data_IF_880690647129
#
_entry.id   IF_880690647129
#
_cell.length_a   1.000
_cell.length_b   1.000
_cell.length_c   1.000
_cell.angle_alpha   90.00
_cell.angle_beta   90.00
_cell.angle_gamma   90.00
#
_symmetry.space_group_name_H-M   'P 1'
#
loop_
_entity.id
_entity.type
_entity.pdbx_description
1 polymer ?
#
# COMPACT_ATOMS: atom_id res chain seq x y z
N UNK A 1 -51.01 -39.60 -8.85
CA UNK A 1 -50.70 -37.54 -9.41
C UNK A 1 -48.92 -37.56 -8.59
N UNK A 2 -47.92 -38.04 -9.11
CA UNK A 2 -46.76 -37.78 -8.91
C UNK A 2 -45.59 -37.47 -10.05
N UNK A 3 -45.40 -37.09 -11.20
CA UNK A 3 -44.56 -36.79 -12.33
C UNK A 3 -44.67 -35.43 -12.53
N UNK A 4 -44.33 -34.07 -11.85
CA UNK A 4 -44.20 -33.03 -11.89
C UNK A 4 -43.12 -32.34 -11.50
N UNK A 5 -42.63 -32.60 -10.32
CA UNK A 5 -41.87 -31.84 -9.24
C UNK A 5 -39.87 -32.17 -9.90
N UNK A 6 -39.79 -33.19 -10.72
CA UNK A 6 -38.12 -33.29 -11.39
C UNK A 6 -37.60 -32.34 -11.91
N UNK A 7 -38.19 -31.87 -13.15
CA UNK A 7 -38.12 -31.39 -14.09
C UNK A 7 -37.70 -29.68 -13.73
N UNK A 8 -38.37 -29.46 -13.28
CA UNK A 8 -38.77 -27.85 -12.73
C UNK A 8 -37.22 -28.04 -11.62
N UNK A 9 -36.97 -28.49 -10.60
CA UNK A 9 -36.22 -28.43 -10.14
C UNK A 9 -34.63 -28.37 -11.15
N UNK A 10 -34.38 -29.46 -12.01
CA UNK A 10 -33.54 -29.48 -12.83
C UNK A 10 -33.45 -28.08 -13.79
N UNK A 11 -34.45 -27.73 -14.07
CA UNK A 11 -34.09 -26.53 -14.87
C UNK A 11 -34.01 -24.88 -14.18
N UNK A 12 -34.17 -25.00 -13.23
CA UNK A 12 -34.05 -23.75 -12.01
C UNK A 12 -32.76 -24.07 -11.67
N UNK A 13 -32.06 -25.35 -11.24
CA UNK A 13 -30.40 -25.56 -11.00
C UNK A 13 -29.85 -25.26 -12.15
N UNK A 14 -29.67 -25.85 -13.37
CA UNK A 14 -29.20 -25.35 -14.47
C UNK A 14 -29.05 -23.93 -14.92
N UNK A 15 -29.97 -23.40 -14.52
CA UNK A 15 -30.54 -22.15 -15.05
C UNK A 15 -29.51 -20.98 -13.73
N UNK A 16 -29.40 -21.72 -12.45
CA UNK A 16 -28.42 -21.60 -11.35
C UNK A 16 -27.25 -21.27 -11.51
N UNK A 17 -26.69 -22.55 -12.58
CA UNK A 17 -25.15 -23.58 -12.70
C UNK A 17 -24.82 -22.22 -13.91
N UNK A 18 -25.58 -21.76 -14.86
CA UNK A 18 -25.25 -20.80 -16.07
C UNK A 18 -25.23 -19.04 -15.26
N UNK A 19 -26.15 -18.74 -13.88
CA UNK A 19 -26.06 -17.69 -13.79
C UNK A 19 -24.45 -17.52 -12.81
N UNK A 20 -24.05 -18.66 -12.37
CA UNK A 20 -22.59 -18.85 -11.84
C UNK A 20 -21.43 -18.53 -12.16
N UNK A 21 -21.72 -19.39 -13.45
CA UNK A 21 -20.18 -19.11 -14.66
C UNK A 21 -20.91 -17.77 -15.05
N UNK A 22 -21.88 -16.94 -15.74
CA UNK A 22 -21.26 -15.85 -16.07
C UNK A 22 -21.22 -14.56 -14.95
N UNK A 23 -21.58 -15.13 -13.37
CA UNK A 23 -21.16 -14.34 -12.83
C UNK A 23 -19.14 -14.51 -12.36
N UNK A 24 -18.95 -15.73 -12.45
CA UNK A 24 -17.36 -15.84 -12.27
C UNK A 24 -16.55 -15.51 -13.37
N UNK A 25 -16.99 -15.21 -15.05
CA UNK A 25 -16.53 -14.69 -16.17
C UNK A 25 -16.80 -13.25 -15.74
N UNK A 26 -17.44 -12.52 -15.63
CA UNK A 26 -17.64 -10.86 -15.29
C UNK A 26 -16.80 -10.58 -13.70
N UNK A 27 -17.06 -11.46 -12.88
CA UNK A 27 -15.75 -11.32 -12.05
C UNK A 27 -14.00 -11.61 -12.73
N UNK A 28 -13.92 -12.24 -13.38
CA UNK A 28 -12.43 -12.32 -14.22
C UNK A 28 -11.98 -11.19 -14.94
N UNK A 29 -13.26 -10.36 -15.75
CA UNK A 29 -12.49 -8.95 -16.40
C UNK A 29 -12.62 -8.04 -15.73
N UNK A 30 -12.98 -7.87 -14.63
CA UNK A 30 -13.57 -7.04 -13.52
C UNK A 30 -11.84 -6.51 -12.92
N UNK A 31 -10.50 -7.42 -13.01
CA UNK A 31 -9.22 -6.73 -12.60
C UNK A 31 -8.42 -8.13 -13.81
N UNK A 32 -8.27 -7.22 -14.93
CA UNK A 32 -7.46 -7.61 -16.33
C UNK A 32 -6.47 -6.64 -15.91
N UNK A 33 -5.08 -7.58 -15.05
CA UNK A 33 -4.07 -6.64 -15.83
C UNK A 33 -3.79 -6.85 -17.15
N UNK A 34 -3.25 -5.94 -17.76
CA UNK A 34 -2.47 -5.95 -19.18
C UNK A 34 -1.22 -6.36 -19.13
N UNK A 35 -1.03 -7.84 -19.55
CA UNK A 35 0.18 -8.17 -19.47
C UNK A 35 0.66 -7.28 -20.53
N UNK A 36 2.24 -6.73 -20.51
CA UNK A 36 2.83 -5.81 -20.86
C UNK A 36 3.66 -6.81 -21.69
N UNK A 37 3.61 -6.93 -23.46
CA UNK A 37 4.17 -7.69 -24.00
C UNK A 37 5.56 -7.05 -24.67
N UNK A 38 5.83 -6.02 -23.43
CA UNK A 38 7.68 -5.50 -23.59
C UNK A 38 8.57 -6.15 -23.12
N UNK A 39 8.89 -7.36 -24.41
CA UNK A 39 10.53 -8.18 -24.16
C UNK A 39 11.58 -7.10 -23.60
N UNK A 40 11.51 -6.28 -22.27
CA UNK A 40 12.23 -5.90 -22.41
C UNK A 40 13.76 -6.88 -21.90
N UNK A 41 14.55 -6.87 -23.17
CA UNK A 41 15.53 -7.88 -23.39
C UNK A 41 16.99 -6.31 -22.72
N UNK A 42 16.92 -6.11 -21.35
CA UNK A 42 18.36 -5.12 -21.20
C UNK A 42 19.19 -6.01 -21.42
N UNK A 43 20.62 -5.10 -22.17
CA UNK A 43 21.35 -6.03 -22.34
C UNK A 43 22.38 -6.44 -20.96
N UNK A 44 21.90 -7.09 -20.26
CA UNK A 44 23.03 -7.62 -19.43
C UNK A 44 24.45 -7.47 -19.17
N UNK A 45 25.02 -6.11 -19.22
CA UNK A 45 26.58 -6.39 -19.00
C UNK A 45 26.85 -6.44 -17.29
N UNK A 46 27.65 -6.89 -17.04
CA UNK A 46 27.96 -6.96 -15.88
C UNK A 46 28.48 -5.94 -15.40
N UNK A 47 28.63 -4.64 -15.69
CA UNK A 47 28.64 -2.87 -15.96
C UNK A 47 27.86 -2.68 -15.46
N UNK A 48 26.70 -2.60 -16.15
CA UNK A 48 25.89 -2.08 -16.26
C UNK A 48 24.66 -2.45 -14.74
N UNK A 49 24.68 -3.81 -14.21
CA UNK A 49 24.14 -4.09 -13.18
C UNK A 49 25.46 -3.69 -12.23
N UNK A 50 26.02 -4.17 -12.06
CA UNK A 50 27.04 -3.33 -10.74
C UNK A 50 26.72 -1.61 -10.58
N UNK A 51 26.45 -1.05 -11.74
CA UNK A 51 26.22 0.49 -11.52
C UNK A 51 24.64 0.68 -10.51
N UNK A 52 23.79 0.05 -11.01
CA UNK A 52 22.54 -0.50 -10.68
C UNK A 52 22.48 -0.77 -9.21
N UNK A 53 23.14 -2.25 -8.80
CA UNK A 53 23.19 -2.29 -7.73
C UNK A 53 23.81 -1.33 -6.84
N UNK A 54 24.70 -0.90 -7.19
CA UNK A 54 25.75 0.71 -6.01
C UNK A 54 24.66 2.06 -6.42
N UNK A 55 23.41 2.29 -7.40
CA UNK A 55 22.39 3.17 -7.04
C UNK A 55 21.09 2.91 -6.40
N UNK A 56 20.76 1.79 -6.71
CA UNK A 56 19.70 1.45 -5.33
C UNK A 56 20.63 0.85 -4.26
N UNK A 57 21.43 0.48 -4.05
CA UNK A 57 22.08 0.48 -2.56
C UNK A 57 22.26 1.71 -1.76
N UNK A 58 22.67 3.04 -2.70
CA UNK A 58 22.93 4.20 -2.40
C UNK A 58 21.13 4.88 -1.94
N UNK A 59 20.46 4.94 -2.63
CA UNK A 59 19.26 5.16 -2.43
C UNK A 59 18.40 4.52 -1.16
N UNK A 60 18.55 3.36 -0.95
CA UNK A 60 17.94 2.47 -0.01
C UNK A 60 18.49 2.62 1.69
N UNK A 61 20.01 3.06 1.64
CA UNK A 61 20.99 3.61 2.86
C UNK A 61 20.60 4.50 3.58
N UNK A 62 19.48 5.70 2.27
CA UNK A 62 19.90 6.89 2.89
C UNK A 62 18.31 7.33 2.60
N UNK A 63 17.10 6.69 2.73
CA UNK A 63 15.94 6.84 2.51
C UNK A 63 15.85 8.16 3.97
N UNK A 64 15.24 9.45 3.26
CA UNK A 64 14.93 10.53 4.24
C UNK A 64 13.07 10.47 4.26
N UNK A 65 12.45 9.84 4.97
CA UNK A 65 10.93 10.47 5.36
C UNK A 65 10.75 11.03 6.07
N UNK A 66 9.36 11.64 5.34
CA UNK A 66 8.69 12.66 5.91
C UNK A 66 7.95 12.43 7.17
N UNK A 67 7.77 13.42 8.08
CA UNK A 67 7.15 13.48 9.11
C UNK A 67 6.46 13.41 9.24
N UNK A 68 5.24 12.95 8.46
CA UNK A 68 3.82 12.60 8.30
C UNK A 68 3.06 12.01 9.48
N UNK A 69 2.35 12.73 10.51
CA UNK A 69 0.84 11.65 10.88
C UNK A 69 0.12 12.24 11.45
N UNK A 70 -0.93 11.77 11.24
CA UNK A 70 -2.79 11.97 11.77
C UNK A 70 -3.59 11.16 12.80
N UNK A 71 -3.08 10.51 13.17
CA UNK A 71 -3.95 9.87 14.36
C UNK A 71 -2.08 8.83 15.03
N UNK A 72 -2.94 7.76 15.74
CA UNK A 72 -2.29 6.75 17.11
C UNK A 72 -1.37 6.01 16.25
N UNK A 73 -1.33 6.24 15.27
CA UNK A 73 0.17 5.24 14.02
C UNK A 73 0.93 6.32 14.48
N UNK A 74 1.27 7.40 14.00
CA UNK A 74 2.22 8.92 14.54
C UNK A 74 2.80 8.53 16.06
N UNK A 75 2.43 8.30 16.82
CA UNK A 75 3.15 7.85 18.19
C UNK A 75 4.25 7.03 18.12
N UNK A 76 3.71 5.72 17.60
CA UNK A 76 4.84 4.41 17.00
C UNK A 76 5.97 4.75 16.22
N UNK A 77 5.28 5.66 14.73
CA UNK A 77 6.54 6.22 14.56
C UNK A 77 7.21 7.16 15.21
N UNK A 78 6.67 7.98 15.81
CA UNK A 78 7.87 8.75 16.97
C UNK A 78 8.52 8.16 18.05
N UNK A 79 8.02 6.94 17.95
CA UNK A 79 8.95 6.49 19.24
C UNK A 79 10.19 5.60 18.78
N UNK A 80 9.96 5.37 17.24
CA UNK A 80 10.97 5.14 16.16
C UNK A 80 12.23 6.51 16.13
N UNK A 81 11.54 7.37 16.38
CA UNK A 81 13.03 8.44 16.28
C UNK A 81 13.48 8.24 17.63
N UNK A 82 12.66 7.94 18.79
CA UNK A 82 13.11 7.76 20.35
C UNK A 82 14.47 6.96 20.43
N UNK A 83 15.36 6.89 21.23
CA UNK A 83 16.85 6.44 21.61
C UNK A 83 16.46 4.84 21.66
N UNK A 84 15.32 4.44 21.80
CA UNK A 84 15.29 2.93 21.89
C UNK A 84 15.43 1.93 20.88
N UNK A 85 14.52 2.77 19.57
CA UNK A 85 14.98 1.94 18.02
C UNK A 85 15.61 3.01 17.29
N UNK A 86 15.94 3.62 17.36
CA UNK A 86 16.70 4.74 16.91
C UNK A 86 17.01 4.77 15.55
N UNK A 87 15.82 5.73 14.93
CA UNK A 87 15.48 5.42 13.50
C UNK A 87 16.74 5.88 11.94
N UNK A 88 17.74 6.68 13.43
CA UNK A 88 19.26 7.59 12.57
C UNK A 88 19.88 6.43 11.84
N UNK A 89 20.04 5.36 12.76
CA UNK A 89 20.97 4.05 12.62
C UNK A 89 21.06 3.53 11.17
N UNK A 90 19.66 3.55 10.42
CA UNK A 90 19.32 2.91 9.28
C UNK A 90 19.46 4.18 8.24
N UNK A 91 19.64 4.75 8.49
CA UNK A 91 20.51 6.38 6.86
C UNK A 91 18.64 6.75 7.06
N UNK A 92 17.51 6.82 7.99
CA UNK A 92 16.47 6.85 7.79
C UNK A 92 16.38 8.53 8.72
N UNK A 93 16.77 9.59 8.30
CA UNK A 93 16.84 10.94 8.93
C UNK A 93 15.15 11.97 8.68
N UNK A 94 14.66 11.71 9.72
CA UNK A 94 13.12 12.44 9.14
C UNK A 94 13.16 13.79 9.02
N UNK A 95 12.62 14.60 8.32
CA UNK A 95 12.33 15.67 7.73
C UNK A 95 11.27 16.66 7.44
N UNK A 96 10.96 17.29 7.49
CA UNK A 96 9.48 18.47 7.63
C UNK A 96 9.12 19.19 6.40
N UNK A 97 10.33 19.19 5.74
CA UNK A 97 9.71 19.42 4.44
C UNK A 97 9.64 18.40 3.39
N UNK A 98 8.29 18.28 2.14
CA UNK A 98 8.45 17.15 1.56
C UNK A 98 9.62 17.17 0.31
N UNK A 99 9.94 18.73 0.17
CA UNK A 99 11.08 18.83 -0.92
C UNK A 99 12.18 18.25 -1.20
N UNK A 100 12.57 17.77 0.62
CA UNK A 100 13.96 16.84 0.89
C UNK A 100 13.79 15.75 1.51
N UNK A 101 12.57 14.86 1.40
CA UNK A 101 11.90 13.62 1.55
C UNK A 101 11.27 12.92 0.59
N UNK A 102 12.13 11.69 0.71
CA UNK A 102 11.79 10.80 -0.47
C UNK A 102 10.96 9.59 -0.11
N UNK A 103 10.66 9.22 1.20
CA UNK A 103 9.49 8.36 1.61
C UNK A 103 8.38 9.03 2.71
N UNK A 104 7.58 8.51 2.38
CA UNK A 104 6.61 9.13 3.32
C UNK A 104 5.50 7.60 4.02
N UNK A 105 5.57 7.90 5.65
CA UNK A 105 5.01 7.08 6.01
C UNK A 105 3.46 7.93 6.29
N UNK A 106 2.46 6.75 5.68
CA UNK A 106 1.09 7.50 6.08
C UNK A 106 0.70 6.71 7.14
N UNK A 107 1.21 7.21 8.61
CA UNK A 107 1.24 6.90 9.93
C UNK A 107 -0.24 7.73 10.60
N UNK A 108 -1.55 6.91 10.25
CA UNK A 108 -2.73 6.88 10.68
C UNK A 108 -3.80 7.31 10.00
N UNK A 109 -5.09 7.48 10.39
CA UNK A 109 -6.25 7.47 9.43
C UNK A 109 -6.13 8.79 8.54
N UNK A 110 -6.52 8.40 7.43
CA UNK A 110 -6.95 9.70 6.21
C UNK A 110 -8.43 9.85 6.25
N UNK A 111 -8.65 11.33 6.95
CA UNK A 111 -10.09 12.02 6.41
C UNK A 111 -9.81 12.52 5.01
N UNK A 112 -11.66 12.97 4.73
CA UNK A 112 -11.75 12.92 3.27
C UNK A 112 -11.02 14.76 3.06
N UNK A 113 -11.17 15.32 4.49
CA UNK A 113 -10.52 16.55 4.50
C UNK A 113 -8.93 16.68 4.56
N UNK A 114 -8.50 15.88 4.72
CA UNK A 114 -6.85 15.19 4.67
C UNK A 114 -6.72 15.24 3.47
N UNK A 115 -7.37 14.20 3.09
CA UNK A 115 -7.03 13.62 1.27
C UNK A 115 -6.02 14.93 0.82
N UNK A 116 -6.82 15.49 -0.31
CA UNK A 116 -6.19 16.47 -0.95
C UNK A 116 -4.54 17.00 -0.14
N UNK A 117 -4.47 17.07 1.08
CA UNK A 117 -3.53 17.61 1.42
C UNK A 117 -2.49 16.81 1.55
N UNK A 118 -2.38 15.52 1.64
CA UNK A 118 -1.75 14.34 1.44
C UNK A 118 -1.54 14.09 -0.35
N UNK A 119 -2.34 14.20 -0.77
CA UNK A 119 -2.02 14.58 -2.42
C UNK A 119 -0.79 15.48 -3.10
N UNK A 120 -0.98 16.76 -2.23
CA UNK A 120 -0.57 17.91 -2.57
C UNK A 120 1.22 17.45 -2.15
N UNK A 121 0.94 16.72 -0.70
CA UNK A 121 2.43 16.73 -0.17
C UNK A 121 3.21 15.26 -1.29
N UNK A 122 2.01 14.56 -1.54
CA UNK A 122 3.12 13.36 -2.52
C UNK A 122 3.37 14.36 -3.55
N UNK A 123 2.79 15.49 -4.08
CA UNK A 123 2.91 15.83 -5.53
C UNK A 123 4.47 16.88 -4.82
N UNK A 124 4.38 17.32 -4.18
CA UNK A 124 5.52 18.13 -4.10
C UNK A 124 6.82 17.62 -3.54
N UNK A 125 7.07 16.07 -3.52
CA UNK A 125 7.92 15.00 -3.40
C UNK A 125 8.94 15.00 -4.76
N UNK A 126 10.29 14.79 -4.91
CA UNK A 126 11.16 14.84 -5.89
C UNK A 126 10.37 13.26 -6.29
N UNK A 127 11.12 13.17 -7.28
CA UNK A 127 11.19 11.14 -8.18
C UNK A 127 12.66 10.94 -7.49
N UNK A 128 13.19 9.83 -6.86
CA UNK A 128 12.21 8.39 -6.47
C UNK A 128 11.79 8.67 -5.36
N UNK A 129 10.11 9.02 -5.11
CA UNK A 129 9.51 8.54 -4.06
C UNK A 129 9.00 7.38 -3.48
N UNK A 130 8.85 7.00 -2.31
CA UNK A 130 8.14 5.57 -2.10
C UNK A 130 7.21 6.16 -0.92
N UNK A 131 6.10 5.52 -0.82
CA UNK A 131 4.92 5.25 -0.10
C UNK A 131 4.59 4.05 1.26
N UNK A 132 4.60 4.10 2.06
CA UNK A 132 4.58 2.87 3.12
C UNK A 132 2.93 3.02 3.81
N UNK A 133 2.07 2.43 3.47
CA UNK A 133 0.47 2.05 4.12
C UNK A 133 0.76 1.49 5.91
N UNK A 134 0.91 2.72 7.13
CA UNK A 134 1.64 2.19 7.95
C UNK A 134 -0.35 2.01 8.90
N UNK A 135 -0.46 0.84 9.25
CA UNK A 135 -1.61 0.52 9.92
C UNK A 135 -2.76 0.15 9.44
N UNK A 136 -3.82 -0.75 9.88
CA UNK A 136 -5.08 -0.95 9.23
C UNK A 136 -5.70 0.24 8.52
N UNK A 137 -6.28 1.57 8.96
CA UNK A 137 -6.48 2.53 8.97
C UNK A 137 -6.19 3.26 7.49
N UNK A 138 -4.65 2.77 7.05
CA UNK A 138 -4.45 3.17 5.52
C UNK A 138 -4.57 2.19 4.74
N UNK A 139 -4.82 0.98 4.91
CA UNK A 139 -4.53 -0.21 4.15
C UNK A 139 -6.20 -0.43 3.86
N UNK A 140 -7.34 -0.24 4.62
CA UNK A 140 -8.64 -0.70 4.48
C UNK A 140 -9.65 0.24 5.08
N UNK A 141 -9.69 1.29 5.38
CA UNK A 141 -10.19 2.22 6.69
C UNK A 141 -10.07 1.51 8.17
N UNK A 142 -9.48 0.33 8.13
CA UNK A 142 -9.44 -0.26 9.30
C UNK A 142 -10.97 -0.04 10.58
N UNK A 143 -10.89 -0.22 11.70
CA UNK A 143 -12.04 0.51 12.59
C UNK A 143 -13.13 1.01 12.28
N UNK A 144 -12.94 2.03 11.01
CA UNK A 144 -13.68 2.85 10.65
C UNK A 144 -14.03 2.76 8.91
N UNK A 145 -13.90 1.35 8.47
CA UNK A 145 -14.29 1.26 7.17
C UNK A 145 -15.70 0.77 7.47
N UNK A 146 -16.10 0.55 8.82
CA UNK A 146 -18.31 0.45 8.40
C UNK A 146 -18.42 1.10 8.48
N UNK A 147 -18.53 2.09 9.34
CA UNK A 147 -19.92 2.97 10.32
C UNK A 147 -19.16 4.39 10.11
N UNK A 148 -17.74 4.52 9.43
CA UNK A 148 -17.02 6.13 9.18
C UNK A 148 -18.31 6.94 8.11
N UNK A 149 -18.85 7.92 7.54
CA UNK A 149 -18.82 9.26 6.66
C UNK A 149 -17.23 9.69 6.27
N UNK A 150 -16.67 9.73 7.11
CA UNK A 150 -15.92 11.16 7.03
C UNK A 150 -14.29 10.43 6.85
N UNK A 151 -13.95 8.79 6.74
CA UNK A 151 -12.50 8.58 6.27
C UNK A 151 -12.12 7.79 5.08
N UNK A 152 -11.22 8.07 4.65
CA UNK A 152 -11.06 7.39 3.02
C UNK A 152 -10.71 6.05 3.50
N UNK A 153 -11.26 4.95 3.27
CA UNK A 153 -11.11 3.63 2.87
C UNK A 153 -9.70 3.33 2.33
N UNK A 154 -8.84 3.35 2.70
CA UNK A 154 -7.30 3.09 2.37
C UNK A 154 -6.61 4.42 1.42
N UNK A 155 -5.57 4.58 2.04
CA UNK A 155 -4.64 5.27 1.14
C UNK A 155 -4.37 5.05 -0.81
N UNK A 156 -4.47 3.69 -1.06
CA UNK A 156 -3.89 3.43 -2.43
C UNK A 156 -5.01 3.64 -3.50
N UNK A 157 -6.35 4.37 -2.91
CA UNK A 157 -6.75 5.04 -3.75
C UNK A 157 -6.53 6.80 -4.27
N UNK A 158 -5.55 7.49 -3.60
CA UNK A 158 -5.57 8.46 -4.14
C UNK A 158 -3.40 8.75 -4.40
N UNK A 159 -2.88 7.72 -3.62
CA UNK A 159 -1.52 8.17 -3.89
C UNK A 159 -0.86 6.22 -3.61
N UNK A 160 -0.36 5.98 -5.10
CA UNK A 160 -0.05 4.43 -5.21
C UNK A 160 1.04 4.34 -3.93
N UNK A 161 0.61 2.75 -3.44
CA UNK A 161 1.39 2.47 -1.91
C UNK A 161 2.38 1.45 -2.10
N UNK A 162 3.59 1.42 -1.92
CA UNK A 162 4.78 0.44 -2.29
C UNK A 162 4.48 -1.04 -1.08
N UNK A 163 3.93 -0.65 0.02
CA UNK A 163 4.70 -1.49 1.23
C UNK A 163 3.37 -1.37 1.94
N UNK A 164 2.53 -2.36 2.22
CA UNK A 164 1.70 -2.35 3.54
C UNK A 164 2.08 -2.69 4.45
N UNK A 165 2.00 -2.30 5.80
CA UNK A 165 2.38 -2.62 7.26
C UNK A 165 1.21 -2.88 8.00
N UNK A 166 0.47 -3.97 8.24
CA UNK A 166 -0.72 -3.86 9.29
C UNK A 166 -0.69 -3.94 10.70
N UNK A 167 -1.31 -3.36 11.40
CA UNK A 167 -1.11 -3.00 12.59
C UNK A 167 -2.20 -2.09 13.30
N UNK A 168 -2.57 -1.68 14.57
CA UNK A 168 -3.52 -0.64 15.03
C UNK A 168 -3.13 -0.63 16.44
N UNK A 169 -1.96 0.33 16.59
CA UNK A 169 -0.95 0.65 15.76
C UNK A 169 0.28 -0.70 15.53
N UNK A 170 0.76 -0.69 14.54
CA UNK A 170 1.67 -1.79 14.65
C UNK A 170 2.78 -1.55 15.64
N UNK A 171 3.73 -2.51 16.32
CA UNK A 171 4.35 -2.41 17.12
C UNK A 171 5.97 -1.70 16.59
N UNK A 172 6.68 -0.25 16.90
CA UNK A 172 7.81 -0.05 16.90
C UNK A 172 8.94 -1.05 16.01
N UNK A 173 8.73 -2.61 16.38
CA UNK A 173 9.39 -3.69 16.15
C UNK A 173 8.80 -3.83 14.81
N UNK A 174 7.40 -4.15 14.29
CA UNK A 174 7.16 -4.39 12.96
C UNK A 174 7.62 -2.87 12.15
N UNK A 175 7.57 -1.84 12.53
CA UNK A 175 7.99 -1.10 11.57
C UNK A 175 9.60 -0.99 11.02
N UNK A 176 10.28 -1.40 11.75
CA UNK A 176 11.77 -1.85 11.51
C UNK A 176 11.61 -3.24 10.75
N UNK A 177 10.86 -3.74 11.07
CA UNK A 177 11.48 -5.12 10.18
C UNK A 177 10.88 -5.07 8.61
N UNK A 178 9.58 -4.05 8.79
CA UNK A 178 9.05 -3.83 7.57
C UNK A 178 10.04 -3.01 6.42
N UNK A 179 10.63 -2.17 6.86
CA UNK A 179 12.09 -1.46 6.10
C UNK A 179 13.13 -2.50 6.01
N UNK A 180 13.19 -3.29 6.76
CA UNK A 180 14.43 -4.12 6.66
C UNK A 180 14.26 -5.42 5.57
N UNK A 181 12.87 -5.72 5.32
CA UNK A 181 12.06 -6.64 4.08
C UNK A 181 12.42 -6.41 3.43
N UNK A 182 12.36 -4.86 3.23
CA UNK A 182 12.29 -3.85 1.70
C UNK A 182 13.72 -3.71 1.21
N UNK A 183 15.06 -3.97 2.18
CA UNK A 183 16.55 -3.69 1.37
C UNK A 183 16.69 -5.03 1.34
#
# INVERSE_FOLDING_TARGET
MAKRSVGMVLAEYLDNQKKREEKDDIETVMNLVEFPLLNQKTPNSIISTTSNDLSNWSRLSSLWPLLYGTSCCFIEFASLIGSRFDFDRYGLVPRSSPRQADLIFTAGTVTMKMAPSLVRLYEQMPEPKYVIAMGACTITGGMFSTDSYSTVRGVDKFIPVDVYLPGCPPKPRGNYRCYNETS
#
